data_IF_950055916750
#
_entry.id   IF_950055916750
#
_cell.length_a   1.000
_cell.length_b   1.000
_cell.length_c   1.000
_cell.angle_alpha   90.00
_cell.angle_beta   90.00
_cell.angle_gamma   90.00
#
_symmetry.space_group_name_H-M   'P 1'
#
loop_
_entity.id
_entity.type
_entity.pdbx_description
1 polymer ?
#
# COMPACT_ATOMS: atom_id res chain seq x y z
N UNK A 1 4.06 18.51 -18.45
CA UNK A 1 4.42 16.83 -17.70
C UNK A 1 3.25 16.30 -16.77
N UNK A 2 2.77 17.21 -15.99
CA UNK A 2 1.41 17.43 -14.30
C UNK A 2 0.14 17.23 -14.92
N UNK A 3 0.12 17.88 -16.20
CA UNK A 3 -1.10 17.30 -17.23
C UNK A 3 -1.98 16.12 -17.32
N UNK A 4 -0.79 15.59 -18.08
CA UNK A 4 -0.69 13.88 -18.60
C UNK A 4 -0.82 13.17 -17.40
N UNK A 5 -0.13 13.20 -16.35
CA UNK A 5 -0.20 12.79 -14.93
C UNK A 5 -1.74 13.06 -14.54
N UNK A 6 -2.12 13.73 -14.52
CA UNK A 6 -3.25 14.28 -13.43
C UNK A 6 -4.48 13.78 -15.02
N UNK A 7 -4.60 13.89 -15.95
CA UNK A 7 -5.72 12.51 -16.82
C UNK A 7 -5.41 11.79 -16.90
N UNK A 8 -4.55 11.00 -16.84
CA UNK A 8 -4.01 9.14 -16.65
C UNK A 8 -4.63 8.99 -15.12
N UNK A 9 -4.72 9.44 -14.08
CA UNK A 9 -5.16 9.42 -12.30
C UNK A 9 -6.91 9.77 -12.25
N UNK A 10 -7.40 10.91 -13.14
CA UNK A 10 -8.62 10.73 -13.62
C UNK A 10 -9.45 9.89 -14.00
N UNK A 11 -8.74 9.47 -15.73
CA UNK A 11 -8.77 8.17 -16.06
C UNK A 11 -9.27 6.63 -15.45
N UNK A 12 -8.20 6.47 -15.09
CA UNK A 12 -8.05 5.24 -13.93
C UNK A 12 -9.33 5.50 -12.95
N UNK A 13 -9.73 6.63 -12.52
CA UNK A 13 -10.67 6.53 -10.91
C UNK A 13 -12.10 6.53 -12.30
N UNK A 14 -12.04 7.19 -13.38
CA UNK A 14 -13.41 7.20 -14.08
C UNK A 14 -13.54 5.57 -14.64
N UNK A 15 -12.75 5.04 -14.97
CA UNK A 15 -13.15 3.51 -14.66
C UNK A 15 -13.10 2.80 -14.04
N UNK A 16 -12.82 2.97 -12.58
CA UNK A 16 -12.72 2.33 -11.87
C UNK A 16 -13.77 1.95 -11.19
N UNK A 17 -14.62 3.51 -11.18
CA UNK A 17 -16.63 3.72 -10.85
C UNK A 17 -17.19 3.10 -12.19
N UNK A 18 -16.71 3.15 -12.92
CA UNK A 18 -17.81 2.15 -14.56
C UNK A 18 -17.69 1.01 -14.01
N UNK A 19 -16.39 0.49 -13.56
CA UNK A 19 -16.22 -1.35 -13.30
C UNK A 19 -16.98 -1.41 -12.07
N UNK A 20 -17.64 -0.60 -11.09
CA UNK A 20 -18.34 -1.39 -9.85
C UNK A 20 -19.43 -0.68 -10.48
N UNK A 21 -19.68 -0.02 -11.18
CA UNK A 21 -21.16 -0.03 -11.50
C UNK A 21 -22.10 -0.53 -12.59
N UNK A 22 -21.04 -1.23 -13.38
CA UNK A 22 -21.01 -2.87 -14.48
C UNK A 22 -21.49 -3.77 -14.02
N UNK A 23 -20.65 -4.02 -13.00
CA UNK A 23 -20.36 -5.67 -12.57
C UNK A 23 -21.69 -5.82 -11.30
N UNK A 24 -23.08 -6.00 -11.67
CA UNK A 24 -24.32 -6.19 -10.62
C UNK A 24 -24.11 -7.12 -10.18
N UNK A 25 -23.17 -8.46 -10.56
CA UNK A 25 -23.35 -9.75 -10.05
C UNK A 25 -22.36 -9.96 -9.05
N UNK A 26 -21.29 -8.58 -8.29
CA UNK A 26 -20.33 -8.43 -7.17
C UNK A 26 -21.16 -8.29 -6.36
N UNK A 27 -20.26 -9.37 -5.05
CA UNK A 27 -20.95 -9.32 -3.82
C UNK A 27 -21.22 -7.55 -3.41
N UNK A 28 -22.47 -7.36 -2.36
CA UNK A 28 -22.22 -5.73 -1.81
C UNK A 28 -21.36 -5.49 -1.23
N UNK A 29 -20.88 -6.48 -0.37
CA UNK A 29 -19.90 -6.62 0.29
C UNK A 29 -18.79 -6.00 0.13
N UNK A 30 -18.41 -6.65 -0.85
CA UNK A 30 -17.06 -6.39 -1.75
C UNK A 30 -17.51 -5.33 -2.58
N UNK A 31 -18.32 -4.77 -3.09
CA UNK A 31 -18.58 -3.68 -3.85
C UNK A 31 -18.13 -2.04 -2.51
N UNK A 32 -18.96 -2.15 -1.39
CA UNK A 32 -18.49 -1.21 -0.48
C UNK A 32 -16.84 -1.71 0.05
N UNK A 33 -16.61 -2.71 0.05
CA UNK A 33 -14.71 -2.08 -0.02
C UNK A 33 -14.19 -1.65 -0.95
N UNK A 34 -14.07 -2.22 -2.00
CA UNK A 34 -13.28 -1.54 -2.97
C UNK A 34 -13.77 -0.11 -3.18
N UNK A 35 -15.14 0.44 -2.81
CA UNK A 35 -15.54 1.76 -2.73
C UNK A 35 -14.74 2.55 -2.02
N UNK A 36 -14.84 2.09 -0.87
CA UNK A 36 -14.01 3.14 0.62
C UNK A 36 -12.55 2.85 -0.36
N UNK A 37 -12.04 1.54 -0.79
CA UNK A 37 -10.55 1.75 -1.51
C UNK A 37 -10.43 3.16 -2.14
N UNK A 38 -11.44 2.86 -3.31
CA UNK A 38 -11.46 4.37 -4.10
C UNK A 38 -11.41 5.59 -3.69
N UNK A 39 -12.36 6.01 -2.60
CA UNK A 39 -12.45 7.24 -1.50
C UNK A 39 -10.97 7.43 -1.37
N UNK A 40 -10.67 6.65 -0.33
CA UNK A 40 -8.65 6.81 0.43
C UNK A 40 -7.89 7.26 -1.06
N UNK A 41 -7.69 6.68 -2.20
CA UNK A 41 -6.94 6.97 -3.14
C UNK A 41 -7.21 8.71 -3.64
N UNK A 42 -8.90 8.97 -4.04
CA UNK A 42 -9.25 9.81 -4.23
C UNK A 42 -8.88 11.25 -3.20
N UNK A 43 -9.34 10.58 -2.12
CA UNK A 43 -8.60 11.93 -0.99
C UNK A 43 -7.50 11.98 -0.48
N UNK A 44 -6.44 10.91 -1.03
CA UNK A 44 -4.97 11.07 -1.00
C UNK A 44 -4.29 12.26 -2.28
N UNK A 45 -5.44 11.63 -3.37
CA UNK A 45 -4.73 12.89 -4.84
C UNK A 45 -5.39 13.92 -4.31
N UNK A 46 -6.41 14.45 -3.78
CA UNK A 46 -6.95 16.14 -3.52
C UNK A 46 -6.00 16.39 -2.35
N UNK A 47 -5.38 15.64 -1.47
CA UNK A 47 -4.66 16.05 -0.63
C UNK A 47 -3.41 16.42 -1.72
N UNK A 48 -2.84 15.77 -2.36
CA UNK A 48 -1.22 16.25 -2.89
C UNK A 48 -1.78 17.28 -4.03
N UNK A 49 -3.02 17.42 -4.67
CA UNK A 49 -3.10 18.39 -5.59
C UNK A 49 -3.96 19.50 -4.77
N UNK A 50 -3.86 19.79 -3.56
CA UNK A 50 -5.22 20.84 -3.24
C UNK A 50 -4.58 21.82 -3.26
N UNK A 51 -3.54 22.41 -3.60
CA UNK A 51 -2.61 24.12 -3.77
C UNK A 51 -3.52 24.51 -5.46
N UNK A 52 -3.60 23.32 -6.42
CA UNK A 52 -4.06 23.92 -7.47
C UNK A 52 -5.40 24.21 -7.22
N UNK A 53 -6.22 22.93 -6.63
CA UNK A 53 -7.67 23.44 -6.58
C UNK A 53 -7.78 24.53 -6.20
N UNK A 54 -7.35 24.79 -4.75
CA UNK A 54 -7.27 26.43 -4.58
C UNK A 54 -7.16 27.24 -5.76
N UNK A 55 -5.65 27.78 -6.14
CA UNK A 55 -5.63 28.33 -7.31
C UNK A 55 -6.97 28.44 -8.46
N UNK A 56 -7.78 27.42 -9.01
CA UNK A 56 -8.29 27.01 -9.26
C UNK A 56 -9.79 27.59 -8.83
N UNK A 57 -9.66 27.96 -7.94
CA UNK A 57 -11.14 28.27 -7.45
C UNK A 57 -12.44 27.00 -6.96
N UNK A 58 -11.67 25.65 -7.06
CA UNK A 58 -12.87 24.85 -6.82
C UNK A 58 -13.15 24.46 -5.44
N UNK A 59 -11.91 24.80 -4.53
CA UNK A 59 -12.02 24.64 -3.54
C UNK A 59 -11.99 25.82 -2.44
N UNK A 60 -12.92 25.77 -1.51
CA UNK A 60 -13.21 27.43 -0.94
C UNK A 60 -12.83 27.23 0.64
N UNK A 61 -13.05 26.36 0.74
CA UNK A 61 -13.12 25.59 2.46
C UNK A 61 -11.43 25.86 2.84
N UNK A 62 -11.27 26.63 3.78
CA UNK A 62 -9.53 26.84 4.26
C UNK A 62 -9.40 26.13 5.57
N UNK A 63 -10.48 24.83 5.78
CA UNK A 63 -10.44 23.70 6.35
C UNK A 63 -10.51 22.31 5.82
N UNK A 64 -10.15 22.20 4.91
CA UNK A 64 -10.46 21.50 3.53
C UNK A 64 -9.70 19.91 4.43
N UNK A 65 -8.09 20.44 4.47
CA UNK A 65 -7.24 19.98 4.84
C UNK A 65 -7.69 18.89 5.97
N UNK A 66 -8.20 20.03 7.52
CA UNK A 66 -8.46 18.94 8.28
C UNK A 66 -9.48 18.05 8.06
N UNK A 67 -10.57 18.19 7.43
CA UNK A 67 -11.80 17.19 6.76
C UNK A 67 -10.98 15.84 5.95
N UNK A 68 -10.30 16.17 5.18
CA UNK A 68 -9.54 15.40 4.18
C UNK A 68 -9.10 14.11 5.30
N UNK A 69 -7.90 14.95 6.60
CA UNK A 69 -7.28 13.74 7.25
C UNK A 69 -8.58 12.82 8.10
N UNK A 70 -9.21 13.80 8.71
CA UNK A 70 -10.17 13.24 9.93
C UNK A 70 -10.84 12.04 9.09
N UNK A 71 -11.21 12.09 7.76
CA UNK A 71 -12.16 10.75 6.93
C UNK A 71 -11.30 10.25 6.39
N UNK A 72 -10.19 10.17 5.78
CA UNK A 72 -9.06 9.19 6.02
C UNK A 72 -8.85 8.32 6.92
N UNK A 73 -8.50 9.23 8.18
CA UNK A 73 -8.39 8.27 9.53
C UNK A 73 -9.42 7.18 9.62
N UNK A 74 -10.92 7.77 9.33
CA UNK A 74 -12.27 7.14 9.68
C UNK A 74 -12.21 5.69 8.76
N UNK A 75 -11.98 6.05 7.27
CA UNK A 75 -11.72 5.26 6.14
C UNK A 75 -10.85 3.92 7.08
N UNK A 76 -9.42 4.49 7.44
CA UNK A 76 -8.82 3.54 7.51
C UNK A 76 -8.90 2.64 9.04
N UNK A 77 -9.72 3.06 9.68
CA UNK A 77 -10.14 2.37 10.21
C UNK A 77 -11.16 1.32 10.37
N UNK A 78 -12.66 1.78 9.26
CA UNK A 78 -13.20 1.38 8.67
C UNK A 78 -12.63 -0.05 8.04
N UNK A 79 -11.50 0.39 7.59
CA UNK A 79 -11.11 -0.90 5.90
C UNK A 79 -10.58 -1.68 6.93
N UNK A 80 -9.79 -1.37 8.41
CA UNK A 80 -8.93 -2.06 9.47
C UNK A 80 -9.07 -3.64 9.30
N UNK A 81 -10.16 -3.89 9.33
CA UNK A 81 -10.99 -5.12 9.49
C UNK A 81 -10.82 -6.61 8.20
N UNK A 82 -10.87 -5.11 7.33
CA UNK A 82 -10.79 -6.15 6.06
C UNK A 82 -9.35 -5.98 5.21
N UNK A 83 -8.29 -5.33 5.63
CA UNK A 83 -7.42 -4.94 5.09
C UNK A 83 -6.33 -6.62 4.93
N UNK A 84 -6.56 -7.01 5.89
CA UNK A 84 -5.67 -8.99 5.82
C UNK A 84 -6.19 -9.60 4.09
N UNK A 85 -7.74 -9.89 4.20
CA UNK A 85 -8.12 -10.38 3.37
C UNK A 85 -8.06 -9.89 1.79
N UNK A 86 -8.00 -8.45 1.84
CA UNK A 86 -7.61 -7.39 0.75
C UNK A 86 -6.44 -7.79 0.39
N UNK A 87 -5.19 -7.73 1.15
CA UNK A 87 -3.86 -8.05 0.99
C UNK A 87 -3.37 -9.73 0.64
N UNK A 88 -4.34 -10.72 0.77
CA UNK A 88 -4.03 -11.69 0.46
C UNK A 88 -4.68 -12.14 -0.68
N UNK A 89 -5.71 -11.68 -1.19
CA UNK A 89 -6.30 -11.87 -2.58
C UNK A 89 -4.96 -11.03 -3.62
N UNK A 90 -4.34 -10.59 -3.08
CA UNK A 90 -3.05 -9.99 -4.16
C UNK A 90 -1.56 -10.26 -4.09
N UNK A 91 -1.52 -10.96 -2.83
CA UNK A 91 -0.40 -11.37 -1.96
C UNK A 91 0.16 -13.38 -3.57
N UNK A 92 1.16 -12.97 -4.13
CA UNK A 92 1.87 -13.95 -5.19
C UNK A 92 2.46 -15.23 -3.52
N UNK A 93 2.37 -16.29 -3.85
CA UNK A 93 2.81 -17.32 -3.71
C UNK A 93 3.97 -17.00 -2.67
N UNK A 94 4.20 -17.31 -1.76
CA UNK A 94 5.91 -17.28 -0.60
C UNK A 94 6.83 -17.26 -1.48
N UNK A 95 7.24 -18.25 -2.43
CA UNK A 95 8.18 -18.35 -2.76
C UNK A 95 8.35 -17.95 -3.98
N UNK A 96 7.18 -16.98 -4.35
CA UNK A 96 7.52 -15.66 -5.93
C UNK A 96 7.91 -14.74 -4.74
N UNK A 97 7.09 -14.32 -3.32
CA UNK A 97 7.13 -13.37 -2.86
C UNK A 97 8.55 -13.20 -2.13
N UNK A 98 9.04 -14.00 -2.13
CA UNK A 98 10.85 -14.31 -1.71
C UNK A 98 11.07 -13.11 -0.46
N UNK A 99 10.05 -12.93 0.69
CA UNK A 99 10.12 -12.02 1.70
C UNK A 99 9.94 -13.11 2.94
N UNK A 100 10.88 -12.94 3.41
CA UNK A 100 10.55 -13.77 5.43
C UNK A 100 9.84 -12.64 6.24
N UNK A 101 9.42 -11.18 5.69
CA UNK A 101 8.31 -10.68 6.55
C UNK A 101 7.44 -10.98 5.79
N UNK A 102 6.55 -11.13 4.63
CA UNK A 102 5.60 -11.51 4.29
C UNK A 102 5.48 -12.95 4.23
N UNK A 103 5.58 -13.55 4.86
CA UNK A 103 5.90 -14.73 5.21
C UNK A 103 4.08 -14.99 5.31
N UNK A 104 3.27 -16.23 4.52
CA UNK A 104 1.88 -16.33 4.64
C UNK A 104 1.50 -17.00 6.04
N UNK A 105 2.19 -17.48 6.73
CA UNK A 105 2.36 -18.67 8.02
C UNK A 105 2.19 -17.65 9.29
N UNK A 106 2.94 -16.11 9.15
CA UNK A 106 2.25 -15.26 10.23
C UNK A 106 3.57 -15.10 11.04
N UNK A 107 4.62 -16.38 10.82
CA UNK A 107 5.70 -16.73 12.14
C UNK A 107 6.55 -15.87 11.52
N UNK A 108 6.94 -14.71 11.39
CA UNK A 108 8.00 -13.69 11.43
C UNK A 108 9.16 -14.07 11.80
N UNK A 109 9.53 -14.12 13.12
CA UNK A 109 10.26 -14.09 13.74
C UNK A 109 11.08 -15.84 13.60
N UNK A 110 10.11 -16.82 13.10
CA UNK A 110 10.92 -18.16 13.05
C UNK A 110 11.57 -18.34 11.77
N UNK A 111 10.59 -17.28 10.73
CA UNK A 111 11.09 -17.28 9.40
C UNK A 111 12.55 -16.84 8.89
N UNK A 112 12.72 -15.26 9.99
CA UNK A 112 13.63 -14.59 9.85
C UNK A 112 14.74 -15.56 10.49
N UNK A 113 14.82 -16.27 11.26
CA UNK A 113 15.96 -17.58 12.35
C UNK A 113 16.10 -18.30 11.20
N UNK A 114 15.33 -18.88 10.67
CA UNK A 114 15.61 -20.45 9.72
C UNK A 114 16.68 -19.84 8.48
N UNK A 115 15.77 -18.46 8.53
CA UNK A 115 17.23 -17.74 6.64
C UNK A 115 18.32 -17.63 7.36
N UNK A 116 18.28 -16.84 8.43
CA UNK A 116 19.88 -16.76 9.06
C UNK A 116 20.49 -17.83 9.35
N UNK A 117 19.99 -18.76 9.65
CA UNK A 117 20.57 -20.12 10.09
C UNK A 117 20.84 -20.91 8.60
N UNK A 118 20.16 -20.77 7.49
CA UNK A 118 20.21 -21.34 6.31
C UNK A 118 20.83 -20.91 5.65
N UNK A 119 21.62 -19.39 5.93
CA UNK A 119 22.41 -18.79 5.33
C UNK A 119 23.88 -19.17 5.53
N UNK A 120 24.69 -19.59 4.81
CA UNK A 120 25.96 -20.13 5.05
C UNK A 120 27.09 -19.42 5.17
N UNK A 121 27.05 -17.85 5.34
CA UNK A 121 28.19 -17.15 5.53
C UNK A 121 27.70 -15.66 6.69
N UNK A 122 26.41 -16.31 7.47
CA UNK A 122 26.09 -15.27 8.48
C UNK A 122 26.97 -15.10 9.87
N UNK A 123 26.87 -16.41 10.48
CA UNK A 123 28.06 -16.79 11.99
C UNK A 123 29.15 -16.77 11.55
N UNK A 124 30.12 -16.33 9.84
CA UNK A 124 31.48 -16.60 9.78
C UNK A 124 32.02 -15.11 9.60
N UNK A 125 32.95 -15.10 10.75
CA UNK A 125 34.16 -14.33 10.64
C UNK A 125 33.86 -13.65 9.52
N UNK A 126 34.02 -12.49 8.54
CA UNK A 126 34.45 -12.16 7.27
C UNK A 126 35.62 -12.34 6.82
N UNK A 127 35.86 -12.28 5.63
CA UNK A 127 37.27 -12.96 4.90
C UNK A 127 38.20 -11.50 5.50
N UNK A 128 37.32 -10.99 5.17
CA UNK A 128 38.51 -9.49 5.36
C UNK A 128 39.19 -9.31 6.38
N UNK A 129 38.29 -9.55 7.64
CA UNK A 129 38.73 -9.36 8.92
C UNK A 129 39.78 -10.76 9.27
N UNK A 130 39.38 -11.74 8.91
CA UNK A 130 40.43 -13.15 9.00
C UNK A 130 41.87 -12.48 8.45
N UNK A 131 42.42 -11.76 7.78
CA UNK A 131 44.01 -11.51 7.04
C UNK A 131 44.15 -10.20 7.88
N UNK A 132 43.62 -9.33 8.31
CA UNK A 132 44.10 -8.59 9.49
C UNK A 132 44.30 -8.85 10.71
N UNK A 133 43.77 -10.01 11.24
CA UNK A 133 44.14 -10.73 12.38
C UNK A 133 45.54 -11.80 12.35
N UNK A 134 45.70 -12.20 11.11
CA UNK A 134 47.00 -12.57 10.85
C UNK A 134 48.09 -12.21 10.50
N UNK A 135 48.00 -10.90 10.17
CA UNK A 135 49.26 -10.21 9.84
C UNK A 135 50.08 -9.48 11.21
N UNK A 136 49.01 -9.55 12.04
CA UNK A 136 49.81 -9.33 13.35
C UNK A 136 50.38 -10.30 14.66
#
# INVERSE_FOLDING_TARGET
>A
RTLSIIYIQHTAIIRFVQFLKLNNDMDEKCKQILEKLLIVHILKLIEEYIGILFEGNYIKNVHINQWIQIRLLDLCHELRNEILALVDVFAPPDHILNSVLGNSNGQVYEAINKMIHNNKQTFIIPIWLKNDLIEK
#
